data_IF_856815331383
#
_entry.id   IF_856815331383
#
_cell.length_a   1.000
_cell.length_b   1.000
_cell.length_c   1.000
_cell.angle_alpha   90.00
_cell.angle_beta   90.00
_cell.angle_gamma   90.00
#
_symmetry.space_group_name_H-M   'P 1'
#
loop_
_entity.id
_entity.type
_entity.pdbx_description
1 polymer ?
#
# COMPACT_ATOMS: atom_id res chain seq x y z
N UNK A 1 -16.96 6.66 -19.44
CA UNK A 1 -15.98 7.53 -18.73
C UNK A 1 -14.36 6.86 -19.03
N UNK A 2 -13.80 7.88 -19.15
CA UNK A 2 -12.32 7.38 -19.80
C UNK A 2 -11.44 7.78 -17.90
N UNK A 3 -11.53 6.57 -17.70
CA UNK A 3 -10.39 6.24 -16.85
C UNK A 3 -8.95 7.50 -16.40
N UNK A 4 -9.31 7.68 -15.39
CA UNK A 4 -8.72 8.80 -14.65
C UNK A 4 -7.12 7.48 -14.00
N UNK A 5 -5.75 7.90 -14.48
CA UNK A 5 -4.89 6.87 -14.17
C UNK A 5 -5.01 6.47 -12.69
N UNK A 6 -4.47 5.32 -12.25
CA UNK A 6 -4.53 4.44 -11.05
C UNK A 6 -5.44 4.66 -10.10
N UNK A 7 -6.47 5.21 -9.61
CA UNK A 7 -7.36 4.86 -8.36
C UNK A 7 -8.76 4.36 -9.36
N UNK A 8 -9.18 5.14 -10.14
CA UNK A 8 -10.58 5.10 -11.29
C UNK A 8 -9.86 3.51 -11.36
N UNK A 9 -9.04 3.47 -12.22
CA UNK A 9 -9.06 1.92 -12.29
C UNK A 9 -8.90 0.86 -11.51
N UNK A 10 -8.72 0.91 -10.49
CA UNK A 10 -8.96 0.00 -9.29
C UNK A 10 -11.06 -0.20 -8.87
N UNK A 11 -11.22 0.44 -9.24
CA UNK A 11 -13.03 0.48 -8.92
C UNK A 11 -13.65 -0.29 -9.81
N UNK A 12 -13.07 -0.29 -11.23
CA UNK A 12 -13.60 -1.25 -12.43
C UNK A 12 -13.17 -2.42 -12.41
N UNK A 13 -12.21 -2.82 -11.93
CA UNK A 13 -11.69 -4.07 -11.62
C UNK A 13 -11.81 -4.53 -10.12
N UNK A 14 -12.65 -3.85 -9.12
CA UNK A 14 -13.60 -4.27 -8.08
C UNK A 14 -14.91 -4.81 -8.45
N UNK A 15 -15.56 -3.72 -9.40
CA UNK A 15 -17.17 -3.90 -9.65
C UNK A 15 -16.64 -4.96 -10.87
N UNK A 16 -15.42 -4.63 -11.69
CA UNK A 16 -15.70 -6.46 -12.46
C UNK A 16 -15.58 -7.41 -11.93
N UNK A 17 -14.63 -7.37 -10.52
CA UNK A 17 -14.78 -8.91 -10.30
C UNK A 17 -16.19 -8.93 -9.28
N UNK A 18 -16.40 -8.42 -8.66
CA UNK A 18 -17.88 -8.19 -8.15
C UNK A 18 -18.76 -9.07 -9.06
N UNK A 19 -18.71 -8.61 -10.28
CA UNK A 19 -20.21 -8.81 -11.37
C UNK A 19 -19.72 -10.51 -11.91
N UNK A 20 -18.47 -10.63 -11.88
CA UNK A 20 -17.89 -12.05 -12.80
C UNK A 20 -17.45 -13.29 -11.89
N UNK A 21 -16.85 -12.58 -10.54
CA UNK A 21 -16.09 -13.83 -9.92
C UNK A 21 -16.96 -15.32 -9.33
N UNK A 22 -18.31 -14.97 -9.39
CA UNK A 22 -19.28 -16.42 -9.44
C UNK A 22 -19.15 -17.01 -10.58
N UNK A 23 -18.64 -16.51 -11.89
CA UNK A 23 -19.02 -17.38 -12.77
C UNK A 23 -17.31 -17.88 -12.44
N UNK A 24 -16.39 -17.63 -11.74
CA UNK A 24 -15.09 -18.80 -11.58
C UNK A 24 -15.25 -19.29 -10.31
N UNK A 25 -16.79 -19.45 -9.47
CA UNK A 25 -17.14 -20.22 -8.51
C UNK A 25 -16.72 -20.22 -6.83
N UNK A 26 -16.90 -18.85 -7.27
CA UNK A 26 -16.42 -17.60 -5.79
C UNK A 26 -17.47 -16.96 -5.57
N UNK A 27 -17.50 -16.20 -4.13
CA UNK A 27 -18.64 -16.05 -3.47
C UNK A 27 -18.40 -14.02 -3.90
N UNK A 28 -19.15 -13.38 -4.60
CA UNK A 28 -18.92 -11.98 -4.71
C UNK A 28 -19.09 -10.79 -3.79
N UNK A 29 -19.78 -11.98 -2.46
CA UNK A 29 -19.91 -10.62 -1.45
C UNK A 29 -18.78 -10.73 -0.27
N UNK A 30 -17.74 -11.86 -0.48
CA UNK A 30 -16.42 -12.20 0.48
C UNK A 30 -14.95 -11.19 -0.78
N UNK A 31 -15.49 -10.08 -1.15
CA UNK A 31 -14.05 -9.70 -1.48
C UNK A 31 -13.66 -8.89 -0.90
N UNK A 32 -12.17 -9.40 -0.44
CA UNK A 32 -10.83 -8.53 0.21
C UNK A 32 -10.10 -8.13 -0.60
N UNK A 33 -9.89 -6.95 -0.48
CA UNK A 33 -8.42 -6.16 -1.33
C UNK A 33 -7.46 -6.12 -0.06
N UNK A 34 -6.21 -6.21 -0.70
CA UNK A 34 -4.95 -6.08 -0.04
C UNK A 34 -4.34 -5.43 -1.09
N UNK A 35 -3.11 -4.75 -0.37
CA UNK A 35 -2.15 -4.45 -1.00
C UNK A 35 -0.77 -3.75 -0.04
N UNK A 36 0.21 -3.68 -0.53
CA UNK A 36 1.52 -3.35 0.02
C UNK A 36 2.25 -1.46 -0.54
N UNK A 37 2.57 -1.46 0.19
CA UNK A 37 3.12 0.00 0.27
C UNK A 37 1.64 1.13 -0.64
N UNK A 38 2.99 1.46 -1.75
CA UNK A 38 1.28 2.40 -2.12
C UNK A 38 0.21 1.71 -3.07
N UNK A 39 0.38 0.60 -3.02
CA UNK A 39 -0.98 -0.62 -3.06
C UNK A 39 -2.08 -0.65 -1.91
N UNK A 40 -1.29 -0.52 -0.49
CA UNK A 40 -1.81 -0.59 0.67
C UNK A 40 -2.77 0.93 0.76
N UNK A 41 -1.90 1.86 0.71
CA UNK A 41 -2.60 3.40 0.60
C UNK A 41 -3.60 3.30 -0.72
N UNK A 42 -3.72 2.95 -1.85
CA UNK A 42 -4.50 2.71 -2.50
C UNK A 42 -5.62 1.97 -2.07
N UNK A 43 -5.62 1.14 -1.18
CA UNK A 43 -6.43 0.10 -0.91
C UNK A 43 -7.56 1.35 0.15
N UNK A 44 -6.97 1.80 1.13
CA UNK A 44 -6.95 2.80 2.26
C UNK A 44 -8.11 4.18 1.40
N UNK A 45 -7.18 4.66 0.43
CA UNK A 45 -7.79 5.73 -0.75
C UNK A 45 -9.13 5.56 -1.01
N UNK A 46 -9.67 3.64 -1.51
CA UNK A 46 -10.54 3.36 -1.83
C UNK A 46 -11.85 3.37 -0.76
N UNK A 47 -11.58 3.17 0.30
CA UNK A 47 -11.84 3.08 2.12
C UNK A 47 -12.82 4.43 1.82
N UNK A 48 -12.18 5.52 1.39
CA UNK A 48 -12.97 7.19 1.86
C UNK A 48 -13.57 6.97 0.44
N UNK A 49 -13.77 6.55 -0.69
CA UNK A 49 -13.81 7.16 -1.81
C UNK A 49 -15.46 6.55 -2.19
N UNK A 50 -15.27 5.38 -1.15
CA UNK A 50 -16.33 4.37 -1.81
C UNK A 50 -17.88 4.33 -0.60
N UNK A 51 -17.21 5.32 0.50
CA UNK A 51 -17.77 5.30 1.53
C UNK A 51 -18.94 4.56 1.96
N UNK A 52 -20.33 5.11 1.03
CA UNK A 52 -21.56 4.96 0.96
C UNK A 52 -21.94 3.57 0.37
N UNK A 53 -21.16 2.88 -0.36
CA UNK A 53 -21.61 1.53 -1.25
C UNK A 53 -20.38 0.77 -1.13
N UNK A 54 -20.22 0.07 -0.23
CA UNK A 54 -18.52 -1.08 -0.13
C UNK A 54 -19.41 -2.16 -0.68
N UNK A 55 -18.82 -2.49 -2.02
CA UNK A 55 -18.29 -3.89 -2.44
C UNK A 55 -17.43 -4.88 -2.11
N UNK A 56 -16.86 -4.83 -0.98
CA UNK A 56 -16.23 -5.40 -0.35
C UNK A 56 -16.21 -5.41 1.30
N UNK A 57 -15.72 -6.79 1.62
CA UNK A 57 -15.71 -7.12 2.68
C UNK A 57 -14.81 -7.35 4.08
N UNK A 58 -13.86 -6.93 3.58
CA UNK A 58 -12.45 -6.49 4.52
C UNK A 58 -11.35 -5.93 3.37
N UNK A 59 -10.61 -5.34 4.23
CA UNK A 59 -9.03 -4.65 4.04
C UNK A 59 -8.21 -4.85 4.51
N UNK A 60 -7.08 -5.47 4.15
CA UNK A 60 -5.83 -5.35 4.39
C UNK A 60 -4.37 -4.51 3.88
N UNK A 61 -3.43 -4.01 4.86
CA UNK A 61 -3.05 -3.01 4.62
C UNK A 61 -1.93 -2.80 5.20
N UNK A 62 -0.45 -3.30 4.29
CA UNK A 62 0.86 -3.60 4.17
C UNK A 62 1.37 -2.97 4.32
N UNK A 63 1.77 -1.94 5.39
CA UNK A 63 3.19 -0.89 5.05
C UNK A 63 2.39 -0.02 4.76
N UNK A 64 1.79 0.81 4.55
CA UNK A 64 0.89 2.51 4.38
C UNK A 64 -0.76 2.53 4.69
N UNK A 65 -1.05 3.83 4.92
CA UNK A 65 -2.99 3.93 4.61
C UNK A 65 -2.74 5.17 4.08
N UNK A 66 -4.09 6.12 3.81
CA UNK A 66 -4.21 6.73 3.63
C UNK A 66 -3.99 8.22 4.34
N UNK A 67 -3.08 8.40 5.14
CA UNK A 67 -2.67 8.88 6.30
C UNK A 67 -0.89 9.48 6.48
N UNK A 68 -0.63 8.37 5.33
CA UNK A 68 1.05 8.05 5.60
C UNK A 68 1.74 8.05 4.07
N UNK A 69 0.85 8.33 3.42
CA UNK A 69 1.52 8.18 2.28
C UNK A 69 0.97 10.17 1.45
N UNK A 70 2.09 10.51 0.67
CA UNK A 70 2.35 11.25 0.19
C UNK A 70 1.14 11.97 -0.92
N UNK A 71 0.32 12.90 -0.86
CA UNK A 71 -0.96 13.06 -2.08
C UNK A 71 -0.24 14.47 -2.69
N UNK A 72 -0.31 14.38 -3.57
CA UNK A 72 -0.21 15.49 -4.81
C UNK A 72 -1.23 16.49 -4.82
N UNK A 73 -1.05 17.76 -4.60
CA UNK A 73 -1.87 19.22 -5.24
C UNK A 73 -1.92 19.01 -6.51
N UNK A 74 -3.97 19.14 -6.97
CA UNK A 74 -3.57 19.09 -8.59
C UNK A 74 -3.10 20.40 -9.22
N UNK A 75 -2.30 21.26 -8.61
CA UNK A 75 -1.59 22.28 -9.07
C UNK A 75 -0.01 21.74 -9.45
N UNK A 76 0.21 21.08 -8.34
CA UNK A 76 1.55 20.16 -8.51
C UNK A 76 1.55 19.11 -9.68
N UNK A 77 0.50 18.62 -9.85
CA UNK A 77 0.09 17.66 -10.62
C UNK A 77 0.19 18.13 -11.98
N UNK A 78 -0.07 19.21 -12.08
CA UNK A 78 -0.48 19.88 -13.82
C UNK A 78 0.73 20.37 -13.94
N UNK A 79 1.57 20.83 -13.04
CA UNK A 79 3.02 21.50 -13.16
C UNK A 79 4.21 20.12 -14.03
N UNK A 80 3.85 18.95 -13.27
CA UNK A 80 4.34 18.12 -13.96
C UNK A 80 4.48 17.36 -15.25
N UNK A 81 2.81 17.69 -15.31
CA UNK A 81 2.59 16.88 -16.42
C UNK A 81 3.08 17.59 -17.22
N UNK A 82 2.72 19.49 -17.36
CA UNK A 82 3.52 20.33 -18.63
C UNK A 82 4.92 20.36 -18.34
N UNK A 83 6.19 19.76 -17.26
CA UNK A 83 6.89 19.77 -17.91
C UNK A 83 7.50 18.94 -18.33
N UNK A 84 7.03 17.59 -18.50
CA UNK A 84 7.15 16.12 -18.96
C UNK A 84 6.54 16.65 -21.00
N UNK A 85 5.46 16.96 -20.79
CA UNK A 85 4.82 17.34 -21.96
C UNK A 85 5.75 18.48 -23.22
N UNK A 86 6.64 19.54 -22.23
CA UNK A 86 7.32 20.23 -22.75
C UNK A 86 8.59 19.63 -23.27
N UNK A 87 9.51 18.62 -22.08
CA UNK A 87 10.42 17.92 -22.86
C UNK A 87 10.32 17.35 -23.91
N UNK A 88 8.86 16.74 -24.16
CA UNK A 88 8.81 15.50 -25.13
C UNK A 88 8.11 16.48 -26.36
N UNK A 89 8.40 18.05 -26.47
CA UNK A 89 7.74 19.07 -27.59
C UNK A 89 6.07 18.74 -28.05
N UNK A 90 5.29 18.25 -26.62
CA UNK A 90 3.94 18.19 -26.86
C UNK A 90 3.60 19.55 -26.72
N UNK A 91 3.77 20.30 -26.28
CA UNK A 91 3.51 21.94 -25.69
C UNK A 91 3.02 21.87 -24.49
N UNK A 92 2.65 22.55 -23.53
CA UNK A 92 2.58 23.18 -22.48
C UNK A 92 0.89 23.52 -21.79
N UNK A 93 1.46 24.57 -20.99
CA UNK A 93 0.50 25.61 -20.04
C UNK A 93 -0.76 25.93 -21.31
N UNK A 94 -0.16 26.73 -22.14
CA UNK A 94 -0.97 27.60 -22.82
C UNK A 94 -1.31 27.04 -24.34
N UNK A 95 -0.49 25.24 -24.52
CA UNK A 95 -1.25 24.92 -25.41
C UNK A 95 -2.22 24.24 -25.39
N UNK A 96 -3.14 23.53 -26.88
CA UNK A 96 -4.20 23.36 -26.62
C UNK A 96 -4.33 21.76 -25.67
N UNK A 97 -5.02 22.22 -25.01
CA UNK A 97 -5.08 20.27 -23.83
C UNK A 97 -5.60 18.77 -24.77
N UNK A 98 -6.02 19.20 -25.98
CA UNK A 98 -6.62 17.96 -26.78
C UNK A 98 -5.18 17.72 -27.59
N UNK A 99 -4.73 18.72 -28.42
CA UNK A 99 -3.31 18.31 -29.62
C UNK A 99 -2.22 18.32 -27.93
N UNK A 100 -2.46 18.44 -26.61
CA UNK A 100 -1.22 17.82 -25.75
C UNK A 100 -1.37 16.92 -25.56
N UNK A 101 -2.54 16.49 -25.58
CA UNK A 101 -2.71 14.53 -25.31
C UNK A 101 -2.52 14.05 -26.70
N UNK A 102 -3.11 14.15 -27.70
CA UNK A 102 -2.83 13.85 -28.76
C UNK A 102 -1.80 13.36 -29.35
N UNK A 103 -0.29 14.56 -29.08
CA UNK A 103 0.84 14.29 -29.34
C UNK A 103 1.69 13.11 -28.08
N UNK A 104 1.07 13.55 -27.00
CA UNK A 104 1.51 12.80 -25.76
C UNK A 104 1.35 10.83 -26.15
N UNK A 105 0.31 10.66 -26.25
CA UNK A 105 -0.24 9.22 -27.05
C UNK A 105 0.57 8.73 -28.23
N UNK A 106 1.15 9.83 -29.16
CA UNK A 106 1.95 9.04 -29.87
C UNK A 106 4.09 8.83 -29.73
N UNK A 107 4.44 9.21 -28.48
CA UNK A 107 5.31 8.87 -27.94
C UNK A 107 6.04 7.82 -27.22
N UNK A 108 6.73 7.57 -26.95
CA UNK A 108 7.22 6.04 -26.82
C UNK A 108 7.57 6.58 -24.87
N UNK A 109 6.95 4.64 -24.64
CA UNK A 109 6.71 5.19 -23.27
C UNK A 109 7.91 5.49 -22.21
N UNK A 110 9.31 4.85 -22.78
CA UNK A 110 10.26 4.84 -21.94
C UNK A 110 11.07 6.43 -22.33
N UNK A 111 10.37 6.85 -23.08
CA UNK A 111 10.75 8.29 -22.91
C UNK A 111 9.96 9.49 -22.34
N UNK A 112 8.62 9.06 -22.30
CA UNK A 112 7.33 9.56 -20.96
C UNK A 112 8.18 9.14 -19.80
N UNK A 113 8.78 8.11 -19.69
CA UNK A 113 9.35 7.72 -18.02
C UNK A 113 10.72 8.51 -17.74
N UNK A 114 11.43 8.90 -18.40
CA UNK A 114 12.85 9.25 -18.45
C UNK A 114 12.52 10.86 -18.34
N UNK A 115 11.24 11.73 -18.90
CA UNK A 115 10.73 12.99 -18.80
C UNK A 115 9.88 13.05 -17.53
N UNK A 116 9.87 12.19 -16.97
CA UNK A 116 9.41 12.27 -15.23
C UNK A 116 10.30 13.32 -14.26
N UNK A 117 10.54 14.49 -13.82
CA UNK A 117 11.66 15.00 -12.72
C UNK A 117 11.80 13.89 -12.22
N UNK A 118 13.28 13.81 -11.81
CA UNK A 118 13.79 13.28 -10.44
C UNK A 118 12.99 14.02 -9.30
N UNK A 119 12.91 12.88 -8.25
CA UNK A 119 12.49 13.90 -6.62
C UNK A 119 13.62 13.92 -5.88
N UNK A 120 14.54 15.24 -6.09
CA UNK A 120 15.19 15.84 -5.25
C UNK A 120 14.80 15.99 -3.89
N UNK A 121 13.89 16.12 -3.51
CA UNK A 121 13.53 15.87 -2.06
C UNK A 121 13.29 14.11 -1.69
N UNK A 122 13.84 14.19 -0.46
CA UNK A 122 14.25 12.77 0.30
C UNK A 122 12.89 11.72 -0.11
N UNK A 123 11.86 11.70 -0.84
CA UNK A 123 10.92 11.11 -0.79
C UNK A 123 10.51 9.72 -1.66
N UNK A 124 10.48 8.66 -1.34
CA UNK A 124 10.75 7.76 -2.36
C UNK A 124 9.18 7.51 -3.52
N UNK A 125 8.39 8.76 -3.18
CA UNK A 125 7.44 9.33 -4.24
C UNK A 125 7.64 9.56 -5.36
N UNK A 126 7.36 9.43 -5.95
CA UNK A 126 7.52 9.84 -7.94
C UNK A 126 6.60 11.39 -8.00
N UNK A 127 7.85 12.12 -9.03
CA UNK A 127 6.27 13.28 -9.09
C UNK A 127 4.96 12.74 -9.91
N UNK A 128 4.95 11.66 -10.38
CA UNK A 128 3.71 11.27 -10.92
C UNK A 128 3.25 10.28 -9.30
N UNK A 129 1.89 10.64 -8.96
CA UNK A 129 1.49 9.89 -7.85
C UNK A 129 0.10 10.16 -7.24
N UNK A 130 -0.81 9.55 -6.29
CA UNK A 130 -1.74 9.94 -5.83
C UNK A 130 -2.31 11.43 -5.88
N UNK A 131 -3.14 11.89 -6.56
CA UNK A 131 -3.44 13.75 -6.80
C UNK A 131 -5.02 13.88 -6.35
N UNK A 132 -4.82 15.02 -5.29
CA UNK A 132 -5.95 15.37 -4.52
C UNK A 132 -6.84 15.66 -5.40
N UNK A 133 -8.46 14.99 -6.17
CA UNK A 133 -9.27 15.39 -7.05
C UNK A 133 -10.83 15.07 -6.42
N UNK A 134 -10.84 15.25 -5.01
CA UNK A 134 -11.87 15.03 -4.34
C UNK A 134 -12.91 13.98 -4.58
N UNK A 135 -12.50 13.20 -5.54
CA UNK A 135 -13.50 12.04 -6.15
C UNK A 135 -12.69 10.72 -5.13
N UNK A 136 -11.62 10.19 -6.03
CA UNK A 136 -10.99 9.09 -4.89
C UNK A 136 -9.53 9.45 -4.16
N UNK A 137 -9.21 10.86 -4.16
CA UNK A 137 -7.67 10.90 -3.20
C UNK A 137 -8.59 12.56 -2.76
N UNK A 138 -8.64 12.38 -1.15
CA UNK A 138 -8.99 13.61 -0.41
C UNK A 138 -7.99 14.51 0.28
N UNK A 139 -7.83 15.59 0.50
CA UNK A 139 -6.87 16.21 1.54
C UNK A 139 -7.26 16.22 2.50
N UNK A 140 -8.18 15.34 3.42
CA UNK A 140 -8.64 15.57 4.91
C UNK A 140 -9.35 14.49 5.64
N UNK A 141 -8.24 13.29 5.12
CA UNK A 141 -8.56 11.92 5.66
C UNK A 141 -9.18 11.96 7.85
N UNK A 142 -8.10 12.51 8.38
CA UNK A 142 -8.77 12.90 9.22
C UNK A 142 -9.70 13.29 10.07
N UNK A 143 -10.28 14.44 9.13
CA UNK A 143 -11.83 14.94 9.04
C UNK A 143 -12.49 13.90 8.53
N UNK A 144 -12.46 13.42 7.66
CA UNK A 144 -13.37 12.28 6.62
C UNK A 144 -13.48 10.97 8.29
N UNK A 145 -12.82 10.31 8.29
CA UNK A 145 -12.74 9.59 9.20
C UNK A 145 -13.37 9.82 10.85
N UNK A 146 -13.68 11.04 11.13
CA UNK A 146 -13.83 11.85 12.47
C UNK A 146 -15.73 11.73 12.03
N UNK A 147 -15.84 12.01 10.82
CA UNK A 147 -17.14 12.04 9.91
C UNK A 147 -18.08 11.02 10.26
N UNK A 148 -17.00 9.53 9.82
CA UNK A 148 -17.52 8.08 9.92
C UNK A 148 -17.70 8.44 8.25
N UNK A 149 -17.13 9.03 7.62
CA UNK A 149 -17.26 8.97 5.47
C UNK A 149 -16.05 7.80 4.90
N UNK A 150 -15.96 6.60 5.79
CA UNK A 150 -15.03 5.65 5.49
C UNK A 150 -15.60 4.52 5.58
N UNK A 151 -15.04 3.66 4.14
CA UNK A 151 -15.87 1.95 4.49
C UNK A 151 -15.75 1.38 5.96
N UNK A 152 -16.54 0.89 6.33
CA UNK A 152 -16.61 0.21 7.95
C UNK A 152 -17.09 -1.04 8.21
N UNK A 153 -15.57 -1.47 7.46
CA UNK A 153 -15.39 -3.07 7.25
C UNK A 153 -14.29 -3.31 8.25
N UNK A 154 -13.65 -4.60 8.06
CA UNK A 154 -12.85 -5.50 9.46
C UNK A 154 -11.86 -5.05 8.50
N UNK A 155 -10.35 -4.72 8.87
CA UNK A 155 -8.72 -4.34 8.79
C UNK A 155 -8.23 -5.53 9.53
N UNK A 156 -7.10 -5.81 8.77
CA UNK A 156 -5.65 -6.09 8.92
C UNK A 156 -4.56 -4.80 8.63
N UNK A 157 -3.95 -4.16 9.12
CA UNK A 157 -3.18 -3.40 8.90
C UNK A 157 -1.67 -3.74 9.99
N UNK A 158 -0.90 -3.51 9.49
CA UNK A 158 0.16 -3.99 9.72
C UNK A 158 1.60 -3.52 8.92
N UNK A 159 2.91 -3.68 9.22
CA UNK A 159 4.36 -2.53 9.24
C UNK A 159 5.86 -4.02 9.39
N UNK A 160 6.30 -3.63 8.58
CA UNK A 160 7.87 -4.53 8.98
C UNK A 160 8.61 -3.57 9.80
N UNK A 161 9.30 -4.10 10.63
CA UNK A 161 10.04 -3.90 11.57
C UNK A 161 10.86 -2.86 11.65
N UNK A 162 11.86 -2.58 10.26
CA UNK A 162 12.62 -1.63 9.73
C UNK A 162 12.40 -1.08 8.24
N UNK A 163 10.91 -0.78 7.99
CA UNK A 163 10.48 -0.12 6.56
C UNK A 163 11.85 0.95 6.38
N UNK A 164 12.52 1.69 6.66
CA UNK A 164 13.64 2.56 6.15
C UNK A 164 14.32 2.08 5.49
N UNK A 165 14.77 0.83 5.77
CA UNK A 165 16.05 -0.03 5.11
C UNK A 165 16.43 0.30 3.71
N UNK A 166 14.54 -0.61 3.24
CA UNK A 166 14.78 -0.49 1.70
C UNK A 166 15.41 0.96 1.08
N UNK A 167 14.70 2.15 1.39
CA UNK A 167 14.45 3.48 1.51
C UNK A 167 16.14 3.92 1.70
N UNK A 168 16.86 3.63 2.24
CA UNK A 168 18.59 4.18 2.86
C UNK A 168 19.36 3.43 1.43
N UNK A 169 18.73 1.68 1.41
CA UNK A 169 19.50 1.62 0.67
C UNK A 169 19.71 1.84 -0.92
N UNK A 170 18.14 2.43 -1.02
CA UNK A 170 18.02 2.75 -2.71
C UNK A 170 18.58 4.42 -3.14
N UNK A 171 18.95 5.05 -1.82
CA UNK A 171 19.24 6.38 -1.71
C UNK A 171 20.72 6.36 -2.43
N UNK A 172 21.11 5.51 -1.86
CA UNK A 172 22.90 5.33 -1.86
C UNK A 172 23.30 6.40 -1.31
N UNK A 173 22.85 6.90 0.09
CA UNK A 173 23.31 8.08 0.83
C UNK A 173 23.32 7.88 1.97
N UNK A 174 24.33 7.77 3.28
CA UNK A 174 24.59 7.93 4.27
C UNK A 174 23.45 9.32 5.41
N UNK A 175 22.56 9.08 5.83
CA UNK A 175 22.24 9.74 6.74
C UNK A 175 22.07 9.47 7.87
N UNK A 176 22.08 10.47 8.93
CA UNK A 176 21.66 9.90 10.45
C UNK A 176 20.75 9.14 10.61
N UNK A 177 20.91 7.93 11.64
CA UNK A 177 20.21 6.91 12.04
C UNK A 177 18.73 8.04 12.18
N UNK A 178 18.60 8.65 12.68
CA UNK A 178 17.88 9.54 13.80
C UNK A 178 16.43 10.12 12.54
N UNK A 179 16.86 10.57 11.08
CA UNK A 179 16.08 10.42 10.10
C UNK A 179 15.68 9.72 9.47
N UNK A 180 16.69 8.58 9.53
CA UNK A 180 16.01 7.08 8.77
C UNK A 180 14.69 6.60 10.04
N UNK A 181 15.15 7.10 11.24
CA UNK A 181 13.83 6.22 12.56
C UNK A 181 12.38 7.33 11.99
N UNK A 182 12.94 8.62 11.92
CA UNK A 182 12.10 9.49 11.78
C UNK A 182 11.00 9.38 11.06
N UNK A 183 11.82 8.72 9.36
CA UNK A 183 11.10 8.29 8.38
C UNK A 183 10.33 7.17 8.48
N UNK A 184 10.92 6.07 8.97
CA UNK A 184 10.03 4.73 9.62
C UNK A 184 8.65 4.81 10.40
N UNK A 185 9.24 6.33 11.82
CA UNK A 185 7.49 6.22 11.88
C UNK A 185 6.71 6.89 11.27
N UNK A 186 7.25 8.06 10.92
CA UNK A 186 5.99 9.22 10.29
C UNK A 186 5.68 8.72 8.92
N UNK A 187 6.03 8.15 7.99
CA UNK A 187 5.61 7.61 7.32
C UNK A 187 5.01 6.20 6.83
N UNK A 188 4.97 4.97 7.74
CA UNK A 188 4.68 3.91 8.14
C UNK A 188 4.43 3.53 9.03
N UNK A 189 4.76 3.73 10.31
CA UNK A 189 4.16 2.71 11.95
C UNK A 189 3.39 3.45 12.34
N UNK A 190 3.72 5.04 12.14
CA UNK A 190 2.45 6.20 13.03
C UNK A 190 0.86 6.05 12.06
N UNK A 191 1.42 6.11 10.82
CA UNK A 191 0.57 6.18 9.95
C UNK A 191 -0.64 5.21 10.13
N UNK A 192 -0.36 3.29 10.07
CA UNK A 192 -0.88 2.43 10.60
C UNK A 192 -1.34 2.48 11.71
N UNK A 193 -1.21 3.10 12.65
CA UNK A 193 -1.25 3.18 14.36
C UNK A 193 -2.74 4.03 14.04
N UNK A 194 -2.20 5.10 13.37
CA UNK A 194 -4.02 6.16 13.30
C UNK A 194 -4.67 5.32 12.64
N UNK A 195 -4.92 5.01 11.30
CA UNK A 195 -5.95 4.09 10.82
C UNK A 195 -6.51 3.09 11.72
N UNK A 196 -5.14 2.31 12.76
CA UNK A 196 -5.84 1.45 13.42
C UNK A 196 -6.93 2.15 14.33
N UNK A 197 -6.07 3.26 15.07
CA UNK A 197 -7.30 4.00 15.85
C UNK A 197 -8.78 4.17 15.54
N UNK A 198 -8.60 4.80 14.36
CA UNK A 198 -9.96 5.28 13.48
C UNK A 198 -10.93 3.76 13.57
N UNK A 199 -10.12 2.43 13.26
CA UNK A 199 -11.33 1.48 13.11
C UNK A 199 -11.56 1.19 14.69
N UNK A 200 -10.81 1.28 15.80
CA UNK A 200 -11.43 0.71 17.29
C UNK A 200 -12.16 2.07 17.05
N UNK A 201 -12.27 3.27 17.35
CA UNK A 201 -13.17 4.31 17.43
C UNK A 201 -14.42 4.16 16.87
N UNK A 202 -14.42 3.37 15.73
CA UNK A 202 -15.85 3.36 14.80
C UNK A 202 -16.15 1.76 15.13
N UNK A 203 -15.71 1.51 16.32
CA UNK A 203 -16.36 -0.11 16.92
C UNK A 203 -15.88 -1.35 15.54
N UNK A 204 -14.73 -1.08 14.29
CA UNK A 204 -14.56 -2.16 13.50
C UNK A 204 -13.74 -3.14 14.18
N UNK A 205 -13.87 -4.29 13.92
CA UNK A 205 -12.98 -5.33 14.75
C UNK A 205 -11.91 -5.00 13.34
N UNK A 206 -10.95 -5.45 13.93
CA UNK A 206 -9.99 -5.33 13.61
C UNK A 206 -7.98 -5.95 13.99
N UNK A 207 -7.17 -6.24 13.36
CA UNK A 207 -6.29 -7.39 13.84
C UNK A 207 -5.21 -6.20 13.32
N UNK A 208 -3.70 -6.31 14.30
CA UNK A 208 -2.13 -5.75 14.16
C UNK A 208 -1.47 -6.79 13.54
N UNK A 209 -0.30 -6.32 12.71
CA UNK A 209 0.56 -7.48 12.25
C UNK A 209 2.10 -6.44 12.78
N UNK A 210 3.51 -7.18 13.28
CA UNK A 210 4.29 -6.74 12.87
C UNK A 210 5.55 -7.58 12.20
N UNK A 211 5.96 -6.98 11.46
CA UNK A 211 6.59 -8.42 10.43
C UNK A 211 8.12 -8.37 11.17
N UNK A 212 8.75 -9.42 11.44
CA UNK A 212 10.01 -9.68 11.96
C UNK A 212 11.16 -10.24 11.34
N UNK A 213 10.46 -10.72 10.28
CA UNK A 213 11.21 -11.79 9.70
C UNK A 213 12.65 -11.12 9.02
N UNK A 214 13.71 -11.76 8.70
CA UNK A 214 15.01 -11.37 8.31
C UNK A 214 15.42 -12.85 7.77
N UNK A 215 15.42 -13.02 6.46
CA UNK A 215 16.16 -14.52 6.39
C UNK A 215 17.39 -13.95 5.25
N UNK A 216 18.25 -15.23 5.05
CA UNK A 216 19.20 -14.71 4.06
C UNK A 216 18.88 -14.64 2.57
N UNK A 217 18.26 -15.34 2.15
CA UNK A 217 17.80 -15.16 0.88
C UNK A 217 16.98 -13.77 0.63
N UNK A 218 16.34 -13.03 1.51
CA UNK A 218 15.69 -11.87 1.15
C UNK A 218 16.57 -10.65 1.32
N UNK A 219 17.72 -10.77 2.31
CA UNK A 219 18.59 -9.30 2.48
C UNK A 219 19.29 -8.68 1.82
N UNK A 220 18.66 -7.32 1.81
CA UNK A 220 19.11 -6.08 1.17
C UNK A 220 20.92 -5.78 0.86
N UNK A 221 21.42 -6.21 2.50
CA UNK A 221 22.68 -6.07 2.87
C UNK A 221 22.78 -7.03 4.04
N UNK A 222 24.18 -7.76 3.89
CA UNK A 222 25.02 -8.53 4.43
C UNK A 222 25.78 -7.62 5.70
N UNK A 223 25.60 -6.56 6.20
CA UNK A 223 26.93 -5.88 7.30
C UNK A 223 26.34 -4.25 7.25
N UNK A 224 26.01 -3.66 8.09
CA UNK A 224 24.84 -4.24 8.74
C UNK A 224 23.33 -5.10 7.90
N UNK A 225 22.77 -6.28 8.58
CA UNK A 225 22.05 -6.99 8.19
C UNK A 225 20.68 -6.04 7.72
N UNK A 226 19.89 -6.11 6.60
CA UNK A 226 18.79 -5.60 6.26
C UNK A 226 17.65 -5.32 7.20
N UNK A 227 17.95 -6.47 8.11
CA UNK A 227 16.37 -6.57 9.34
C UNK A 227 15.22 -6.77 8.14
N UNK A 228 14.45 -6.88 9.12
CA UNK A 228 12.59 -6.93 7.80
C UNK A 228 12.51 -5.45 7.65
N UNK A 229 12.83 -5.56 6.32
CA UNK A 229 13.30 -3.72 5.24
C UNK A 229 11.38 -3.87 4.87
N UNK A 230 11.10 -2.88 4.44
CA UNK A 230 9.93 -2.39 3.50
C UNK A 230 8.98 -3.00 2.87
N UNK A 231 8.32 -4.27 2.39
CA UNK A 231 8.05 -5.22 1.83
C UNK A 231 8.47 -6.74 2.16
N UNK A 232 9.63 -6.70 3.19
CA UNK A 232 10.15 -8.03 2.80
C UNK A 232 9.07 -9.68 3.54
N UNK A 233 7.74 -9.01 3.89
CA UNK A 233 7.10 -9.74 4.25
C UNK A 233 5.96 -9.99 3.07
N UNK A 234 5.86 -9.19 1.83
CA UNK A 234 5.50 -9.91 0.40
C UNK A 234 5.89 -11.24 0.39
N UNK A 235 7.15 -11.34 -0.04
CA UNK A 235 7.58 -12.74 -0.31
C UNK A 235 7.03 -14.00 0.67
N UNK A 236 6.65 -14.20 1.78
CA UNK A 236 6.40 -14.70 2.53
C UNK A 236 5.04 -15.12 2.45
N UNK A 237 3.93 -13.88 2.21
CA UNK A 237 2.66 -13.83 1.75
C UNK A 237 2.41 -14.46 0.58
N UNK A 238 2.82 -14.94 -0.60
CA UNK A 238 3.06 -15.22 -1.94
C UNK A 238 3.65 -16.11 -1.82
N UNK A 239 4.81 -17.16 -1.19
CA UNK A 239 5.28 -17.78 -1.21
C UNK A 239 6.03 -17.96 -2.33
N UNK A 240 7.25 -16.71 -2.59
CA UNK A 240 7.68 -15.94 -3.45
C UNK A 240 9.28 -15.23 -3.39
N UNK A 241 9.73 -16.15 -2.12
CA UNK A 241 11.14 -16.11 -1.91
C UNK A 241 12.31 -15.88 -2.98
N UNK A 242 12.96 -15.14 -3.39
CA UNK A 242 14.17 -15.11 -4.09
C UNK A 242 14.69 -16.22 -4.39
N UNK A 243 15.03 -17.04 -5.26
CA UNK A 243 15.98 -18.29 -5.36
C UNK A 243 16.50 -17.86 -6.71
N UNK A 244 17.46 -18.01 -6.76
CA UNK A 244 18.53 -18.01 -8.05
C UNK A 244 20.14 -18.32 -7.44
N UNK A 245 21.02 -18.50 -8.64
CA UNK A 245 22.68 -18.80 -8.76
C UNK A 245 22.97 -17.92 -7.60
N UNK A 246 23.56 -18.11 -6.62
CA UNK A 246 24.18 -17.26 -5.52
C UNK A 246 23.30 -16.54 -4.30
N UNK A 247 21.83 -17.07 -4.18
CA UNK A 247 21.14 -16.82 -3.20
C UNK A 247 20.70 -17.58 -2.44
N UNK A 248 21.19 -17.48 -1.39
CA UNK A 248 20.86 -18.51 -0.29
C UNK A 248 19.14 -19.40 -0.29
N UNK A 249 19.11 -20.76 -0.25
CA UNK A 249 17.84 -21.62 0.30
C UNK A 249 16.99 -21.01 1.37
N UNK A 250 15.46 -20.85 1.01
CA UNK A 250 14.44 -20.55 1.91
C UNK A 250 15.25 -21.48 3.29
N UNK A 251 14.79 -20.80 4.24
CA UNK A 251 15.28 -21.57 5.96
C UNK A 251 14.05 -22.33 6.32
N UNK A 252 14.37 -23.22 7.49
CA UNK A 252 12.90 -24.25 8.23
C UNK A 252 12.21 -22.88 8.48
N UNK A 253 12.40 -21.81 9.18
CA UNK A 253 11.90 -20.98 10.39
C UNK A 253 11.15 -20.03 9.08
N UNK A 254 11.64 -19.43 7.75
CA UNK A 254 11.27 -19.01 6.54
C UNK A 254 10.03 -19.32 6.18
N UNK A 255 10.21 -20.88 5.62
CA UNK A 255 9.27 -21.70 5.46
C UNK A 255 8.03 -22.03 6.07
N UNK A 256 8.18 -21.98 7.36
CA UNK A 256 7.13 -22.18 8.54
C UNK A 256 6.67 -21.05 8.81
N UNK A 257 7.26 -19.74 8.99
CA UNK A 257 6.41 -18.25 9.10
C UNK A 257 5.52 -18.07 7.39
N UNK A 258 6.27 -18.67 6.65
CA UNK A 258 5.43 -18.30 5.50
C UNK A 258 3.87 -18.74 5.03
N UNK A 259 4.28 -20.06 5.66
CA UNK A 259 2.58 -21.60 5.82
C UNK A 259 2.05 -20.57 6.63
N UNK A 260 2.32 -20.07 7.75
CA UNK A 260 1.65 -19.23 8.81
C UNK A 260 1.01 -18.31 8.35
N UNK A 261 1.41 -17.07 8.39
CA UNK A 261 1.14 -15.86 7.14
C UNK A 261 -0.15 -16.24 6.56
N UNK A 262 0.14 -16.79 5.67
CA UNK A 262 -0.44 -17.13 4.12
C UNK A 262 -1.84 -17.90 4.85
N UNK A 263 -1.86 -18.48 5.35
CA UNK A 263 -3.20 -18.99 6.29
C UNK A 263 -3.72 -18.06 7.00
N UNK A 264 -3.08 -17.11 7.47
CA UNK A 264 -3.79 -15.69 8.50
C UNK A 264 -4.54 -15.14 7.41
N UNK A 265 -3.46 -14.68 6.64
CA UNK A 265 -4.46 -13.83 5.42
C UNK A 265 -5.54 -14.48 4.58
N UNK A 266 -5.43 -15.70 4.20
CA UNK A 266 -6.82 -16.65 3.79
C UNK A 266 -7.77 -16.87 4.71
N UNK A 267 -7.37 -17.01 5.85
CA UNK A 267 -8.46 -16.95 6.87
C UNK A 267 -8.87 -15.36 7.07
N UNK A 268 -8.87 -14.60 7.15
CA UNK A 268 -9.29 -13.54 7.21
C UNK A 268 -10.01 -13.18 5.68
N UNK A 269 -9.74 -13.08 4.67
CA UNK A 269 -9.95 -12.88 3.39
C UNK A 269 -11.69 -14.33 3.43
N UNK A 270 -11.47 -15.25 4.29
CA UNK A 270 -12.44 -16.01 3.99
C UNK A 270 -13.78 -15.73 4.78
N UNK A 271 -13.26 -15.10 6.57
CA UNK A 271 -14.32 -14.81 7.32
C UNK A 271 -14.07 -12.89 7.69
N UNK A 272 -13.89 -11.88 7.26
CA UNK A 272 -13.09 -11.12 7.89
C UNK A 272 -13.46 -10.59 9.20
N UNK A 273 -14.47 -10.71 9.98
CA UNK A 273 -15.09 -10.35 10.91
C UNK A 273 -14.45 -11.50 12.17
N UNK A 274 -13.81 -12.94 11.71
CA UNK A 274 -14.24 -13.71 12.51
C UNK A 274 -12.44 -14.71 12.27
N UNK A 275 -12.35 -14.88 11.31
CA UNK A 275 -11.51 -15.71 10.47
C UNK A 275 -10.29 -15.96 11.12
N UNK A 276 -9.31 -14.77 11.47
CA UNK A 276 -7.97 -14.35 12.39
C UNK A 276 -8.45 -14.95 13.95
N UNK A 277 -9.71 -14.70 14.19
CA UNK A 277 -9.83 -15.24 15.77
C UNK A 277 -9.83 -16.68 16.36
N UNK A 278 -9.92 -17.59 14.80
CA UNK A 278 -10.34 -18.75 15.01
C UNK A 278 -9.25 -19.51 13.99
N UNK A 279 -8.01 -18.75 13.86
CA UNK A 279 -7.23 -19.25 13.05
C UNK A 279 -6.16 -19.66 14.13
N UNK A 280 -5.34 -21.03 13.66
CA UNK A 280 -4.42 -21.25 14.97
C UNK A 280 -4.54 -21.37 15.88
N UNK A 281 -4.16 -20.47 17.43
CA UNK A 281 -4.67 -19.98 18.60
C UNK A 281 -5.66 -18.77 18.53
N UNK A 282 -5.71 -18.10 17.83
CA UNK A 282 -6.49 -17.19 17.51
C UNK A 282 -5.96 -15.67 17.37
N UNK A 283 -6.16 -15.14 16.93
CA UNK A 283 -5.40 -13.55 17.03
C UNK A 283 -6.41 -12.42 17.31
N UNK A 284 -5.84 -12.21 18.75
CA UNK A 284 -6.80 -10.93 19.26
C UNK A 284 -7.11 -10.06 18.24
N UNK A 285 -8.40 -9.45 18.64
CA UNK A 285 -8.73 -8.39 18.31
C UNK A 285 -7.80 -7.51 18.90
N UNK A 286 -7.41 -6.26 17.92
CA UNK A 286 -6.35 -4.95 18.48
C UNK A 286 -7.34 -4.18 19.43
N UNK A 287 -7.11 -3.85 20.60
CA UNK A 287 -7.18 -2.90 21.31
C UNK A 287 -5.69 -1.95 21.94
N UNK A 288 -6.20 -1.02 21.94
CA UNK A 288 -4.81 0.02 22.13
C UNK A 288 -4.54 -0.03 23.93
N UNK A 289 -3.54 -0.29 23.88
CA UNK A 289 -2.55 0.11 25.16
C UNK A 289 -2.68 -1.51 25.65
N UNK A 290 -3.40 -2.54 25.23
CA UNK A 290 -3.22 -4.22 25.77
C UNK A 290 -1.89 -4.69 24.41
N UNK A 291 -1.19 -5.20 25.53
CA UNK A 291 -0.03 -6.53 24.88
C UNK A 291 -1.05 -7.43 24.60
N UNK A 292 -0.79 -7.87 23.04
CA UNK A 292 -1.36 -8.71 22.50
C UNK A 292 -0.10 -9.27 21.39
N UNK A 293 0.90 -10.33 22.06
CA UNK A 293 2.02 -10.99 21.15
C UNK A 293 1.10 -12.22 21.10
N UNK A 294 0.82 -12.43 19.79
CA UNK A 294 0.68 -14.26 19.26
C UNK A 294 2.02 -14.21 18.69
N UNK A 295 2.73 -15.28 19.07
CA UNK A 295 4.22 -15.80 18.85
C UNK A 295 4.08 -17.21 18.17
N UNK A 296 4.00 -16.70 16.64
CA UNK A 296 4.09 -17.83 15.39
C UNK A 296 5.09 -18.08 15.42
#
# INVERSE_FOLDING_TARGET
MPCIPDTLCHDLRIEWTRDNIAAFGRDPSRITIFGQSTGSASVDFYSYAYADDPIIAGLIEESNTANGFIQTPISVAVENWFTITSKLHCGGATSNANEVLACMRTKDVNLILASIPADTTQSVATKIGPTIDNITVFPDYSARSAAGNFIKIPLLVGNTDYEAELFATLAGTTLPKAVWHAFNVHVFTFASGVRANISVQSEIPMWRYRWFGSFPNTRLTSYPGSGAWHGSDVPAVFNTAPSAVGIPADTDAEVAIGEYIRGAWAAFAKAPKAGLKSYEDGWPVYVPGQESRHAG
#
